data_IF_083425084070
#
_entry.id   IF_083425084070
#
_cell.length_a   1.000
_cell.length_b   1.000
_cell.length_c   1.000
_cell.angle_alpha   90.00
_cell.angle_beta   90.00
_cell.angle_gamma   90.00
#
_symmetry.space_group_name_H-M   'P 1'
#
loop_
_entity.id
_entity.type
_entity.pdbx_description
1 polymer ?
#
# COMPACT_ATOMS: atom_id res chain seq x y z
N UNK A 1 -41.51 -19.44 -7.05
CA UNK A 1 -40.08 -19.47 -6.37
C UNK A 1 -39.49 -17.71 -6.22
N UNK A 2 -39.61 -17.39 -5.15
CA UNK A 2 -41.27 -15.93 -4.81
C UNK A 2 -39.52 -15.20 -4.31
N UNK A 3 -40.47 -13.50 -4.91
CA UNK A 3 -39.77 -12.11 -4.23
C UNK A 3 -38.64 -12.08 -3.28
N UNK A 4 -38.48 -12.75 -1.86
CA UNK A 4 -37.73 -12.57 -1.20
C UNK A 4 -36.66 -12.97 -1.54
N UNK A 5 -36.31 -13.54 -2.86
CA UNK A 5 -35.02 -14.26 -3.12
C UNK A 5 -34.40 -13.00 -3.90
N UNK A 6 -35.53 -12.39 -4.59
CA UNK A 6 -34.99 -11.11 -5.12
C UNK A 6 -34.82 -9.81 -4.63
N UNK A 7 -35.27 -9.73 -3.52
CA UNK A 7 -34.83 -8.54 -2.30
C UNK A 7 -33.59 -8.81 -1.74
N UNK A 8 -32.91 -10.18 -1.51
CA UNK A 8 -31.74 -10.53 -0.86
C UNK A 8 -30.33 -10.47 -1.50
N UNK A 9 -30.99 -10.72 -2.82
CA UNK A 9 -30.02 -11.12 -4.41
C UNK A 9 -29.97 -9.25 -4.69
N UNK A 10 -31.19 -8.24 -4.62
CA UNK A 10 -30.75 -6.78 -5.08
C UNK A 10 -30.03 -6.05 -4.01
N UNK A 11 -30.55 -6.25 -2.12
CA UNK A 11 -29.51 -5.46 -1.43
C UNK A 11 -28.34 -6.14 -1.57
N UNK A 12 -27.74 -7.63 -1.58
CA UNK A 12 -26.51 -7.90 -2.10
C UNK A 12 -25.63 -7.10 -2.84
N UNK A 13 -26.63 -7.33 -4.46
CA UNK A 13 -26.09 -6.43 -5.01
C UNK A 13 -25.32 -5.02 -4.93
N UNK A 14 -26.46 -4.08 -4.12
CA UNK A 14 -26.27 -2.74 -3.71
C UNK A 14 -25.41 -3.11 -3.01
N UNK A 15 -24.86 -3.69 -1.65
CA UNK A 15 -23.74 -3.38 -0.86
C UNK A 15 -22.57 -3.72 -1.41
N UNK A 16 -22.59 -4.84 -2.28
CA UNK A 16 -21.34 -5.04 -3.39
C UNK A 16 -20.97 -3.99 -3.86
N UNK A 17 -21.59 -3.43 -4.73
CA UNK A 17 -21.47 -2.21 -5.59
C UNK A 17 -21.28 -0.96 -4.99
N UNK A 18 -21.76 -0.87 -3.46
CA UNK A 18 -21.21 0.60 -2.96
C UNK A 18 -20.04 0.06 -2.28
N UNK A 19 -19.26 -1.22 -2.20
CA UNK A 19 -18.52 -1.67 -1.47
C UNK A 19 -17.25 -1.12 -2.68
N UNK A 20 -17.78 -1.65 -4.12
CA UNK A 20 -16.86 -1.67 -4.85
C UNK A 20 -16.14 0.11 -5.66
N UNK A 21 -17.15 0.48 -5.03
CA UNK A 21 -17.57 1.90 -5.60
C UNK A 21 -16.70 2.87 -4.50
N UNK A 22 -16.31 2.26 -3.37
CA UNK A 22 -16.12 2.98 -2.03
C UNK A 22 -14.45 3.75 -2.82
N UNK A 23 -14.68 5.14 -2.06
CA UNK A 23 -13.68 6.08 -2.80
C UNK A 23 -12.53 5.55 -1.70
N UNK A 24 -12.11 5.13 -0.70
CA UNK A 24 -11.16 5.06 0.27
C UNK A 24 -10.52 3.61 -0.68
N UNK A 25 -11.32 2.86 -0.84
CA UNK A 25 -10.37 1.13 -1.19
C UNK A 25 -10.10 1.42 -2.22
N UNK A 26 -10.75 2.18 -3.25
CA UNK A 26 -10.10 2.59 -4.65
C UNK A 26 -9.48 3.10 -4.75
N UNK A 27 -8.97 4.62 -3.95
CA UNK A 27 -7.85 5.25 -3.73
C UNK A 27 -6.43 4.81 -2.90
N UNK A 28 -6.71 3.71 -1.75
CA UNK A 28 -5.57 2.85 -1.27
C UNK A 28 -5.07 1.46 -2.64
N UNK A 29 -6.13 0.94 -3.24
CA UNK A 29 -5.77 0.01 -4.07
C UNK A 29 -4.95 0.70 -5.53
N UNK A 30 -5.28 2.25 -6.08
CA UNK A 30 -4.59 2.87 -7.16
C UNK A 30 -3.61 3.29 -6.22
N UNK A 31 -3.19 3.83 -5.36
CA UNK A 31 -2.06 4.34 -4.56
C UNK A 31 -1.09 2.81 -4.56
N UNK A 32 -1.27 2.29 -3.94
CA UNK A 32 -0.26 0.56 -4.23
C UNK A 32 -0.15 0.43 -5.73
N UNK A 33 -1.01 0.34 -6.54
CA UNK A 33 -0.51 0.13 -7.91
C UNK A 33 0.09 1.18 -8.95
N UNK A 34 0.48 2.50 -8.15
CA UNK A 34 1.05 3.73 -8.71
C UNK A 34 2.68 3.41 -8.50
N UNK A 35 2.69 2.78 -7.46
CA UNK A 35 3.99 2.29 -7.20
C UNK A 35 4.95 0.72 -7.48
N UNK A 36 4.14 0.36 -8.63
CA UNK A 36 4.22 -1.24 -8.99
C UNK A 36 5.39 -1.28 -9.96
N UNK A 37 6.11 0.29 -10.31
CA UNK A 37 7.37 -0.30 -11.18
C UNK A 37 8.61 0.28 -10.30
N UNK A 38 8.14 0.60 -9.02
CA UNK A 38 9.29 0.92 -7.87
C UNK A 38 9.92 -0.44 -6.92
N UNK A 39 8.33 -1.50 -6.98
CA UNK A 39 8.18 -3.08 -6.56
C UNK A 39 9.22 -3.71 -7.84
N UNK A 40 8.65 -3.67 -9.02
CA UNK A 40 9.22 -4.98 -9.72
C UNK A 40 10.69 -4.78 -9.65
N UNK A 41 10.92 -3.35 -9.62
CA UNK A 41 12.83 -3.31 -9.63
C UNK A 41 12.96 -3.54 -8.53
N UNK A 42 12.61 -3.12 -7.12
CA UNK A 42 13.30 -4.35 -6.27
C UNK A 42 13.06 -5.72 -5.89
N UNK A 43 12.46 -5.98 -6.88
CA UNK A 43 12.11 -7.80 -6.99
C UNK A 43 13.06 -8.50 -8.08
N UNK A 44 13.38 -7.81 -8.98
CA UNK A 44 14.10 -7.98 -10.24
C UNK A 44 15.74 -7.63 -9.47
N UNK A 45 15.85 -7.00 -8.48
CA UNK A 45 16.99 -6.60 -7.81
C UNK A 45 17.81 -7.80 -6.99
N UNK A 46 16.39 -8.62 -5.95
CA UNK A 46 16.43 -8.89 -4.62
C UNK A 46 16.93 -10.59 -6.13
N UNK A 47 16.03 -10.85 -6.88
CA UNK A 47 16.22 -12.12 -7.74
C UNK A 47 17.29 -11.97 -8.40
N UNK A 48 17.91 -11.16 -9.55
CA UNK A 48 19.19 -11.30 -9.62
C UNK A 48 20.19 -11.36 -8.40
N UNK A 49 20.32 -10.85 -7.01
CA UNK A 49 21.26 -11.13 -6.06
C UNK A 49 21.18 -12.08 -5.84
N UNK A 50 20.12 -12.94 -5.75
CA UNK A 50 19.98 -14.40 -4.95
C UNK A 50 19.91 -15.68 -5.88
N UNK A 51 20.25 -15.45 -7.48
CA UNK A 51 20.03 -16.36 -7.95
C UNK A 51 20.32 -17.63 -7.57
N UNK A 52 20.07 -18.67 -7.33
CA UNK A 52 20.31 -19.57 -6.76
C UNK A 52 21.88 -20.95 -7.94
N UNK A 53 22.46 -20.37 -8.12
CA UNK A 53 23.66 -20.98 -8.79
C UNK A 53 25.03 -20.49 -8.23
N UNK A 54 25.83 -21.47 -7.84
CA UNK A 54 26.75 -21.34 -6.75
C UNK A 54 28.14 -20.26 -7.17
N UNK A 55 28.12 -20.97 -8.52
CA UNK A 55 29.14 -20.25 -9.55
C UNK A 55 28.78 -18.42 -9.12
N UNK A 56 27.95 -18.00 -9.29
CA UNK A 56 27.50 -16.77 -9.62
C UNK A 56 28.00 -16.29 -8.42
N UNK A 57 26.88 -17.11 -7.44
CA UNK A 57 26.82 -16.11 -5.94
C UNK A 57 28.60 -15.83 -5.54
N UNK A 58 29.35 -17.57 -5.66
CA UNK A 58 31.30 -17.16 -5.31
C UNK A 58 31.57 -15.88 -5.95
N UNK A 59 31.30 -15.78 -7.19
CA UNK A 59 31.25 -14.21 -8.19
C UNK A 59 31.49 -13.32 -7.99
N UNK A 60 29.81 -12.82 -7.72
CA UNK A 60 29.38 -11.73 -6.72
C UNK A 60 30.04 -11.58 -5.18
N UNK A 61 30.43 -12.39 -4.30
CA UNK A 61 31.08 -12.53 -3.29
C UNK A 61 32.61 -11.87 -3.61
N UNK A 62 33.16 -12.62 -4.08
CA UNK A 62 34.52 -12.64 -4.32
C UNK A 62 34.52 -11.20 -5.30
N UNK A 63 34.06 -10.34 -5.73
CA UNK A 63 34.04 -8.60 -5.96
C UNK A 63 33.40 -7.94 -5.81
N UNK A 64 32.42 -8.18 -4.36
CA UNK A 64 31.54 -7.36 -3.39
C UNK A 64 30.65 -6.52 -4.61
N UNK A 65 29.98 -7.53 -5.57
CA UNK A 65 28.70 -6.79 -6.39
C UNK A 65 27.21 -6.87 -5.56
N UNK A 66 27.18 -8.12 -4.38
CA UNK A 66 26.21 -7.96 -4.06
C UNK A 66 25.20 -6.56 -3.68
N UNK A 67 26.11 -5.69 -2.54
CA UNK A 67 26.06 -4.38 -2.17
C UNK A 67 25.12 -3.31 -3.74
N UNK A 68 25.99 -3.67 -4.78
CA UNK A 68 24.66 -3.02 -5.70
C UNK A 68 23.63 -2.94 -6.03
N UNK A 69 23.26 -4.66 -5.34
CA UNK A 69 21.69 -5.23 -5.28
C UNK A 69 21.26 -4.46 -4.53
N UNK A 70 21.76 -4.22 -3.31
CA UNK A 70 21.52 -3.78 -1.97
C UNK A 70 20.63 -2.09 -1.97
N UNK A 71 21.43 -1.23 -3.21
CA UNK A 71 20.80 0.27 -3.40
C UNK A 71 19.40 -0.13 -3.34
N UNK A 72 18.90 -0.28 -4.93
CA UNK A 72 17.82 -0.41 -4.87
C UNK A 72 17.07 -1.12 -4.54
N UNK A 73 17.24 -2.81 -3.65
CA UNK A 73 16.31 -3.11 -2.84
C UNK A 73 16.07 -2.29 -1.23
N UNK A 74 17.22 -1.68 -0.96
CA UNK A 74 16.98 -0.95 0.34
C UNK A 74 15.80 0.63 0.03
N UNK A 75 16.05 1.11 -1.01
CA UNK A 75 15.01 2.55 -1.43
C UNK A 75 14.10 2.37 -2.01
N UNK A 76 14.08 1.15 -2.28
CA UNK A 76 12.20 0.85 -2.54
C UNK A 76 11.56 -0.26 -1.20
N UNK A 77 12.10 -1.54 -1.00
CA UNK A 77 11.60 -2.49 0.02
C UNK A 77 11.23 -1.80 1.08
N UNK A 78 12.58 -1.06 2.25
CA UNK A 78 13.10 -0.51 2.80
C UNK A 78 12.23 0.94 3.49
N UNK A 79 11.86 1.35 2.12
CA UNK A 79 10.92 3.04 1.80
C UNK A 79 9.19 2.26 1.69
N UNK A 80 9.09 1.51 1.64
CA UNK A 80 7.56 0.96 0.95
C UNK A 80 6.64 1.59 1.26
N UNK A 81 6.43 2.06 3.09
CA UNK A 81 5.63 2.65 3.69
C UNK A 81 5.74 4.12 3.04
N UNK A 82 6.72 4.96 3.24
CA UNK A 82 6.80 6.02 2.80
C UNK A 82 6.45 6.42 1.53
N UNK A 83 6.41 5.73 0.64
CA UNK A 83 5.86 5.46 -0.84
C UNK A 83 4.73 5.78 -0.64
N UNK A 84 3.98 4.86 0.14
CA UNK A 84 2.31 4.80 0.27
C UNK A 84 1.97 5.58 1.08
N UNK A 85 2.82 6.05 1.90
CA UNK A 85 1.81 7.39 2.65
C UNK A 85 1.63 8.61 1.12
N UNK A 86 2.47 8.94 0.38
CA UNK A 86 2.26 9.63 -0.49
C UNK A 86 1.45 9.23 -1.17
N UNK A 87 1.43 8.17 -2.10
CA UNK A 87 0.93 7.58 -3.41
C UNK A 87 -0.56 7.51 -2.99
N UNK A 88 -1.11 6.77 -2.04
CA UNK A 88 -2.70 6.83 -1.42
C UNK A 88 -3.22 7.95 -0.83
N UNK A 89 -2.37 9.12 -0.20
CA UNK A 89 -3.02 10.08 0.08
C UNK A 89 -2.95 11.32 -1.42
N UNK A 90 -2.31 10.68 -2.69
CA UNK A 90 -1.92 11.69 -4.00
C UNK A 90 -3.69 11.02 -4.50
N UNK A 91 -3.54 9.52 -4.55
CA UNK A 91 -5.08 8.97 -5.31
C UNK A 91 -6.13 9.62 -4.57
N UNK A 92 -6.44 9.43 -3.58
CA UNK A 92 -7.17 9.91 -2.73
C UNK A 92 -7.28 11.57 -2.92
N UNK A 93 -6.93 12.43 -2.79
CA UNK A 93 -6.90 13.25 -3.09
C UNK A 93 -7.45 14.30 -4.48
N UNK A 94 -6.99 12.67 -5.22
CA UNK A 94 -7.63 13.44 -6.28
C UNK A 94 -8.90 12.83 -6.52
N UNK A 95 -9.38 12.06 -5.97
CA UNK A 95 -10.87 11.26 -6.41
C UNK A 95 -11.65 12.11 -5.39
N UNK A 96 -11.34 13.30 -4.50
CA UNK A 96 -12.13 14.49 -3.90
C UNK A 96 -11.40 15.74 -4.61
N UNK A 97 -11.26 16.14 -5.67
CA UNK A 97 -10.64 17.09 -6.80
C UNK A 97 -10.29 17.89 -5.82
N UNK A 98 -9.60 17.83 -4.97
CA UNK A 98 -8.15 18.28 -4.31
C UNK A 98 -6.98 18.24 -4.90
N UNK A 99 -6.12 19.30 -4.62
CA UNK A 99 -4.33 19.16 -5.25
C UNK A 99 -3.82 17.67 -4.52
N UNK A 100 -3.35 17.12 -5.49
CA UNK A 100 -3.01 15.74 -5.07
C UNK A 100 -1.81 15.61 -4.37
N UNK A 101 -0.73 16.33 -5.17
CA UNK A 101 0.72 16.48 -4.67
C UNK A 101 1.08 16.77 -3.56
N UNK A 102 -0.07 18.07 -3.37
CA UNK A 102 0.78 18.99 -1.80
C UNK A 102 -0.17 17.93 -0.65
N UNK A 103 -1.50 17.39 -1.14
CA UNK A 103 -1.86 16.26 -0.06
C UNK A 103 -1.14 14.98 0.44
N UNK A 104 0.10 14.46 -0.67
CA UNK A 104 0.66 13.40 -0.95
C UNK A 104 1.50 13.50 0.12
N UNK A 105 2.50 15.21 -0.22
CA UNK A 105 3.28 15.34 0.40
C UNK A 105 3.63 15.62 1.97
N UNK A 106 2.11 16.61 2.81
CA UNK A 106 1.84 16.34 3.38
C UNK A 106 1.41 15.00 4.45
N UNK A 107 0.86 14.23 3.50
CA UNK A 107 0.72 12.98 4.50
C UNK A 107 2.47 12.08 4.86
N UNK A 108 3.27 12.33 3.74
CA UNK A 108 4.64 11.74 3.98
C UNK A 108 5.40 12.09 5.04
N UNK A 109 5.26 13.65 4.98
CA UNK A 109 6.05 14.54 6.19
C UNK A 109 4.82 13.54 7.39
N UNK A 110 3.58 13.71 7.12
CA UNK A 110 3.46 13.37 8.77
C UNK A 110 3.13 11.75 9.06
N UNK A 111 3.58 11.27 8.06
CA UNK A 111 4.09 9.58 8.23
C UNK A 111 5.45 9.50 9.14
N UNK A 112 5.85 10.77 9.15
CA UNK A 112 7.45 11.11 9.01
C UNK A 112 7.65 11.79 10.87
N UNK A 113 6.60 12.61 11.38
CA UNK A 113 5.98 13.02 12.38
C UNK A 113 5.96 11.96 12.86
N UNK A 114 5.68 10.45 12.89
CA UNK A 114 5.05 9.53 13.59
C UNK A 114 6.15 8.60 13.79
N UNK A 115 6.53 8.77 13.19
CA UNK A 115 8.01 7.89 12.86
C UNK A 115 9.20 8.20 14.09
N UNK A 116 9.11 7.36 15.13
CA UNK A 116 10.23 7.11 16.12
C UNK A 116 11.93 7.42 15.30
N UNK A 117 12.60 8.71 16.22
CA UNK A 117 14.29 8.62 15.48
C UNK A 117 14.41 8.56 16.82
N UNK A 118 15.69 7.85 16.78
CA UNK A 118 16.86 8.26 17.84
C UNK A 118 17.81 9.23 18.04
N UNK A 119 18.09 9.72 18.90
CA UNK A 119 19.54 11.15 18.96
C UNK A 119 20.20 10.00 19.96
N UNK A 120 21.12 10.18 19.01
CA UNK A 120 22.63 9.65 20.19
C UNK A 120 23.20 10.21 20.89
N UNK A 121 24.21 9.67 21.58
CA UNK A 121 24.90 10.08 22.29
C UNK A 121 25.74 11.89 21.43
N UNK A 122 25.86 12.86 22.37
CA UNK A 122 26.35 14.07 22.12
C UNK A 122 27.92 13.91 21.53
N UNK A 123 28.77 13.10 20.56
CA UNK A 123 29.90 13.05 20.58
C UNK A 123 30.92 14.24 19.92
N UNK A 124 32.01 14.10 19.62
CA UNK A 124 32.65 15.62 19.49
C UNK A 124 32.39 15.86 18.12
N UNK A 125 31.83 14.95 17.29
CA UNK A 125 30.95 15.37 15.69
C UNK A 125 30.02 15.83 16.02
N UNK A 126 28.91 15.78 16.95
CA UNK A 126 27.70 16.01 17.42
C UNK A 126 26.62 15.55 17.30
N UNK A 127 25.72 15.63 17.50
CA UNK A 127 25.04 14.50 18.14
C UNK A 127 24.57 13.24 17.07
N UNK A 128 24.19 12.27 16.64
CA UNK A 128 23.77 11.68 15.50
C UNK A 128 22.28 11.40 15.75
N UNK A 129 21.73 11.41 14.12
CA UNK A 129 20.31 11.05 14.08
C UNK A 129 20.11 10.19 13.44
N UNK A 130 19.15 8.95 13.91
CA UNK A 130 19.26 7.45 13.06
C UNK A 130 17.55 7.31 13.43
N UNK A 131 16.77 6.87 12.08
CA UNK A 131 15.45 6.13 12.08
C UNK A 131 15.49 4.92 11.81
N UNK A 132 14.78 3.99 12.70
CA UNK A 132 14.43 2.68 12.60
C UNK A 132 14.25 2.31 11.71
N UNK A 133 14.71 1.93 10.16
CA UNK A 133 14.64 1.68 9.03
C UNK A 133 12.98 0.62 9.26
N UNK A 134 12.74 0.11 9.52
CA UNK A 134 11.88 -1.00 9.94
C UNK A 134 10.24 -0.63 9.67
N UNK A 135 10.80 1.15 9.93
CA UNK A 135 8.91 1.60 9.97
C UNK A 135 8.49 2.14 8.54
N UNK A 136 10.29 2.64 8.05
CA UNK A 136 10.18 2.74 6.98
C UNK A 136 9.68 1.85 5.22
N UNK A 137 9.40 0.23 5.89
CA UNK A 137 9.83 -0.29 4.97
C UNK A 137 7.97 -0.98 5.29
N UNK A 138 8.16 -2.55 5.07
CA UNK A 138 6.53 -3.47 5.31
C UNK A 138 5.92 -2.96 6.39
N UNK A 139 6.93 -2.58 7.59
CA UNK A 139 6.45 -3.05 9.14
C UNK A 139 5.45 -1.99 9.18
N UNK A 140 6.21 -0.57 8.37
CA UNK A 140 5.03 0.73 8.63
C UNK A 140 4.23 0.82 7.78
N UNK A 141 3.54 -0.23 6.71
CA UNK A 141 2.36 0.19 5.47
C UNK A 141 1.36 0.66 6.17
N UNK A 142 0.76 -0.37 7.19
CA UNK A 142 -1.02 0.13 7.72
C UNK A 142 -0.62 1.38 8.31
N UNK A 143 0.62 2.04 9.03
CA UNK A 143 0.63 2.68 9.64
C UNK A 143 0.51 4.00 8.51
N UNK A 144 0.57 4.04 7.21
CA UNK A 144 1.14 4.68 6.33
C UNK A 144 0.04 4.54 5.50
N UNK A 145 -1.12 3.91 5.13
CA UNK A 145 -2.53 3.71 4.93
C UNK A 145 -3.38 4.95 5.85
N UNK A 146 -2.83 4.57 7.14
CA UNK A 146 -3.85 5.14 8.35
C UNK A 146 -3.79 6.51 7.80
N UNK A 147 -2.27 7.08 7.74
CA UNK A 147 -2.04 8.63 7.80
C UNK A 147 -2.74 9.10 6.50
N UNK A 148 -2.44 8.49 5.61
CA UNK A 148 -2.81 9.27 4.45
C UNK A 148 -4.26 9.20 4.12
N UNK A 149 -5.07 8.30 4.60
CA UNK A 149 -6.52 8.71 4.46
C UNK A 149 -6.82 9.83 5.59
N UNK A 150 -6.54 9.97 6.53
CA UNK A 150 -6.50 10.86 8.15
C UNK A 150 -6.03 12.29 7.30
N UNK A 151 -5.04 12.02 6.96
CA UNK A 151 -4.40 13.44 6.46
C UNK A 151 -4.73 14.12 5.29
N UNK A 152 -5.40 13.29 4.53
CA UNK A 152 -5.78 13.50 2.88
C UNK A 152 -7.55 14.08 3.55
N UNK A 153 -7.92 13.44 4.20
CA UNK A 153 -9.45 13.92 4.68
C UNK A 153 -9.54 15.01 5.33
N UNK A 154 -8.75 15.78 6.33
CA UNK A 154 -8.66 16.43 6.54
C UNK A 154 -8.48 17.84 5.56
N UNK A 155 -7.19 17.53 4.79
CA UNK A 155 -6.74 18.35 3.45
C UNK A 155 -8.67 18.54 2.81
N UNK A 156 -8.68 18.00 2.78
CA UNK A 156 -10.24 18.04 1.16
C UNK A 156 -10.94 19.09 2.42
N UNK A 157 -11.40 18.40 3.49
CA UNK A 157 -12.33 19.07 4.39
C UNK A 157 -11.84 20.51 5.07
N UNK A 158 -10.58 21.25 5.35
CA UNK A 158 -10.25 22.66 5.02
C UNK A 158 -10.00 23.23 3.89
N UNK A 159 -9.91 22.14 2.43
CA UNK A 159 -9.88 23.27 1.25
C UNK A 159 -10.74 23.66 0.91
N UNK A 160 -12.17 22.44 0.85
CA UNK A 160 -13.44 22.51 0.35
C UNK A 160 -14.21 23.20 1.53
N UNK A 161 -14.08 23.52 2.18
CA UNK A 161 -13.94 24.90 3.46
C UNK A 161 -14.01 26.43 2.82
N UNK A 162 -12.93 26.26 2.02
CA UNK A 162 -12.10 27.47 1.45
C UNK A 162 -11.60 28.11 2.19
N UNK A 163 -10.65 27.39 3.53
CA UNK A 163 -9.56 27.86 4.45
C UNK A 163 -8.39 27.58 4.09
N UNK A 164 -8.18 28.77 3.35
CA UNK A 164 -7.21 28.52 2.09
C UNK A 164 -6.60 30.26 1.62
N UNK A 165 -5.60 30.14 1.49
CA UNK A 165 -4.71 31.21 0.99
C UNK A 165 -5.04 31.66 -0.71
N UNK A 166 -5.90 32.35 -1.12
CA UNK A 166 -6.36 32.69 -2.10
C UNK A 166 -5.30 33.38 -3.30
N UNK A 167 -4.79 32.84 -3.94
CA UNK A 167 -3.82 34.16 -4.76
C UNK A 167 -4.49 34.91 -6.37
N UNK A 168 -4.72 36.12 -6.22
CA UNK A 168 -4.67 36.87 -7.33
C UNK A 168 -4.49 35.96 -8.86
N UNK A 169 -5.33 36.23 -10.03
CA UNK A 169 -5.15 35.59 -11.25
C UNK A 169 -3.63 35.62 -11.97
N UNK A 170 -3.24 36.65 -11.33
CA UNK A 170 -1.59 37.06 -12.09
C UNK A 170 -0.49 36.08 -11.62
N UNK A 171 -0.95 35.17 -10.60
CA UNK A 171 0.08 34.54 -9.77
C UNK A 171 -0.36 32.83 -10.60
N UNK A 172 1.19 32.93 -10.92
CA UNK A 172 1.29 31.47 -11.26
C UNK A 172 0.88 30.24 -10.45
N UNK A 173 0.25 29.15 -11.31
CA UNK A 173 -0.58 27.89 -10.59
C UNK A 173 -0.21 27.38 -9.78
N UNK A 174 1.46 26.79 -9.99
CA UNK A 174 2.56 26.19 -8.57
C UNK A 174 2.46 27.23 -7.40
N UNK A 175 2.62 28.60 -7.65
CA UNK A 175 2.68 29.53 -6.18
C UNK A 175 1.38 29.25 -5.43
N UNK A 176 0.20 29.30 -5.97
CA UNK A 176 -1.38 29.29 -5.78
C UNK A 176 -1.56 28.23 -5.03
N UNK A 177 -0.78 26.93 -5.74
CA UNK A 177 -1.58 25.83 -4.80
C UNK A 177 -0.08 25.32 -3.72
N UNK A 178 0.86 25.96 -4.22
CA UNK A 178 1.40 26.06 -2.31
C UNK A 178 1.45 26.98 -1.54
N UNK A 179 0.40 28.38 -1.50
CA UNK A 179 -0.26 28.95 -0.40
C UNK A 179 -1.15 28.43 0.01
N UNK A 180 -2.18 27.71 -1.17
CA UNK A 180 -3.33 27.32 -0.82
C UNK A 180 -3.54 25.90 0.30
N UNK A 181 -2.43 25.32 -0.37
CA UNK A 181 -2.33 24.39 0.45
C UNK A 181 -1.65 24.60 2.24
N UNK A 182 -0.97 25.43 2.84
CA UNK A 182 -0.18 26.51 3.70
C UNK A 182 -0.95 26.20 5.04
N UNK A 183 -2.41 26.71 5.03
CA UNK A 183 -3.15 26.54 6.18
C UNK A 183 -3.77 25.07 6.13
N UNK A 184 -4.32 23.98 5.36
CA UNK A 184 -4.21 22.74 5.55
C UNK A 184 -2.89 21.87 5.88
N UNK A 185 -2.04 22.23 5.59
CA UNK A 185 -0.61 21.66 5.91
C UNK A 185 -0.53 22.01 6.98
N UNK A 186 -0.28 23.26 7.83
CA UNK A 186 -0.01 23.62 9.43
C UNK A 186 -1.11 22.90 10.37
N UNK A 187 -2.28 23.02 9.86
CA UNK A 187 -2.90 22.43 10.59
C UNK A 187 -2.85 20.82 10.70
N UNK A 188 -2.55 20.02 10.05
CA UNK A 188 -2.57 18.25 9.50
C UNK A 188 -0.94 17.87 10.56
N UNK A 189 0.32 18.67 9.86
CA UNK A 189 1.52 18.43 10.38
C UNK A 189 1.32 18.89 11.88
N UNK A 190 0.78 19.99 12.60
CA UNK A 190 0.51 20.11 13.67
C UNK A 190 -0.33 19.12 14.94
N UNK A 191 -1.44 18.57 14.17
CA UNK A 191 -2.69 17.46 14.36
C UNK A 191 -1.11 16.21 14.81
N UNK A 192 -0.25 15.92 13.99
CA UNK A 192 0.31 14.56 13.65
C UNK A 192 1.40 15.34 14.68
N UNK A 193 1.66 16.05 14.49
CA UNK A 193 3.11 16.42 15.89
C UNK A 193 2.57 16.26 17.88
N UNK A 194 1.29 16.49 17.63
CA UNK A 194 0.66 16.82 18.87
C UNK A 194 0.04 14.86 19.56
N UNK A 195 -0.33 14.13 17.83
CA UNK A 195 -0.32 12.87 18.57
C UNK A 195 0.93 12.10 18.68
N UNK A 196 1.48 12.65 18.12
CA UNK A 196 3.36 12.14 18.15
C UNK A 196 3.70 12.09 19.85
N UNK A 197 3.65 13.57 20.28
CA UNK A 197 3.76 13.68 21.75
C UNK A 197 3.02 13.30 22.75
N UNK A 198 1.88 13.46 22.67
CA UNK A 198 0.98 12.64 23.33
C UNK A 198 1.41 10.80 23.60
N UNK A 199 1.47 10.55 22.64
CA UNK A 199 1.95 8.52 22.36
C UNK A 199 2.90 8.51 23.39
N UNK A 200 4.24 9.39 22.86
CA UNK A 200 5.66 9.61 23.57
C UNK A 200 5.18 9.84 25.07
N UNK A 201 4.16 10.64 25.51
CA UNK A 201 4.42 10.89 26.76
C UNK A 201 4.08 9.82 27.56
N UNK A 202 2.98 9.22 26.97
CA UNK A 202 2.32 8.09 28.12
C UNK A 202 2.76 7.04 28.35
N UNK A 203 4.10 6.45 27.34
CA UNK A 203 4.53 5.43 27.09
C UNK A 203 4.36 4.43 26.46
N UNK A 204 3.37 4.48 25.86
CA UNK A 204 3.19 3.27 24.67
C UNK A 204 4.14 2.70 23.34
N UNK A 205 4.98 3.71 23.57
CA UNK A 205 6.29 3.23 22.65
C UNK A 205 5.44 4.32 21.43
N UNK A 206 5.58 3.81 20.38
CA UNK A 206 5.37 4.60 18.97
C UNK A 206 4.00 4.32 18.03
N UNK A 207 3.45 5.04 17.73
CA UNK A 207 2.20 4.98 16.84
C UNK A 207 2.12 3.79 15.67
N UNK A 208 3.15 3.57 15.59
CA UNK A 208 3.92 2.72 14.03
C UNK A 208 3.78 1.40 15.15
N UNK A 209 4.38 0.72 16.20
CA UNK A 209 3.88 -0.01 17.25
C UNK A 209 3.01 -0.70 17.39
N UNK A 210 1.78 0.50 17.96
CA UNK A 210 0.73 0.23 17.80
C UNK A 210 0.06 -0.44 16.73
N UNK A 211 0.13 0.38 15.48
CA UNK A 211 -0.68 -0.31 14.48
C UNK A 211 -0.07 -1.35 14.31
N UNK A 212 0.76 -1.86 14.04
CA UNK A 212 1.71 -2.85 13.77
C UNK A 212 1.02 -4.33 14.82
N UNK A 213 1.06 -3.64 15.77
CA UNK A 213 0.29 -5.02 16.77
C UNK A 213 -0.97 -5.19 16.88
N UNK A 214 -1.71 -3.85 17.00
CA UNK A 214 -3.47 -4.44 16.83
C UNK A 214 -3.99 -4.50 15.64
N UNK A 215 -3.41 -4.03 14.42
CA UNK A 215 -3.55 -3.89 13.04
C UNK A 215 -3.40 -4.90 12.01
N UNK A 216 -2.05 -4.15 11.88
CA UNK A 216 -1.06 -5.55 10.53
C UNK A 216 -0.79 -6.77 11.01
N UNK A 217 -0.40 -7.40 11.89
CA UNK A 217 -0.52 -8.82 12.48
C UNK A 217 -1.92 -9.70 12.40
N UNK A 218 -2.58 -9.08 13.34
CA UNK A 218 -3.81 -9.35 12.96
C UNK A 218 -4.55 -9.81 11.48
N UNK A 219 -4.53 -9.02 11.08
CA UNK A 219 -4.78 -8.80 9.38
C UNK A 219 -4.19 -9.22 8.82
N UNK A 220 -2.66 -9.77 8.55
CA UNK A 220 -1.90 -10.53 7.78
C UNK A 220 -1.94 -12.33 8.51
N UNK A 221 -2.53 -12.14 9.88
CA UNK A 221 -2.46 -13.45 10.26
C UNK A 221 -3.98 -14.08 9.60
N UNK A 222 -4.80 -13.41 9.82
CA UNK A 222 -6.04 -13.96 9.08
C UNK A 222 -5.71 -13.97 7.10
N UNK A 223 -4.93 -13.68 6.70
CA UNK A 223 -4.70 -13.09 5.09
C UNK A 223 -3.89 -13.93 4.95
N UNK A 224 -2.89 -14.97 5.34
CA UNK A 224 -2.36 -15.96 5.26
C UNK A 224 -2.30 -17.15 4.66
N UNK A 225 -3.26 -17.80 5.73
CA UNK A 225 -3.94 -18.56 5.08
C UNK A 225 -4.34 -19.04 3.71
N UNK A 226 -4.49 -20.21 3.49
CA UNK A 226 -4.60 -20.36 1.61
C UNK A 226 -6.14 -20.67 1.67
N UNK A 227 -6.89 -21.27 2.89
CA UNK A 227 -8.23 -21.12 3.06
C UNK A 227 -8.96 -19.20 2.64
N UNK A 228 -8.04 -18.86 3.65
CA UNK A 228 -8.36 -17.12 3.26
C UNK A 228 -8.48 -17.14 1.44
N UNK A 229 -7.43 -17.23 1.22
CA UNK A 229 -7.22 -16.86 -0.46
C UNK A 229 -8.37 -17.57 -1.52
N UNK A 230 -8.80 -18.75 -1.02
CA UNK A 230 -9.96 -19.57 -1.75
C UNK A 230 -10.87 -19.08 -1.12
N UNK A 231 -11.07 -18.83 0.30
CA UNK A 231 -12.84 -17.78 0.32
C UNK A 231 -12.67 -16.23 -0.43
N UNK A 232 -11.35 -15.67 -0.44
CA UNK A 232 -11.53 -14.67 -1.45
C UNK A 232 -12.25 -14.98 -2.71
N UNK A 233 -11.10 -15.64 -3.34
CA UNK A 233 -11.11 -16.26 -4.80
C UNK A 233 -12.63 -16.44 -4.68
N UNK A 234 -13.41 -17.43 -4.01
CA UNK A 234 -15.17 -18.00 -4.34
C UNK A 234 -15.63 -16.81 -4.31
N UNK A 235 -15.84 -15.86 -3.21
CA UNK A 235 -16.53 -14.39 -3.33
C UNK A 235 -16.28 -13.88 -4.78
N UNK A 236 -15.01 -13.82 -5.02
CA UNK A 236 -14.62 -12.90 -6.57
C UNK A 236 -15.42 -13.33 -7.83
N UNK A 237 -15.40 -14.86 -7.64
CA UNK A 237 -16.55 -15.56 -8.82
C UNK A 237 -18.07 -15.58 -8.61
N UNK A 238 -18.31 -15.66 -7.51
CA UNK A 238 -19.94 -15.48 -6.87
C UNK A 238 -19.92 -13.75 -7.82
N UNK A 239 -19.56 -12.92 -7.06
CA UNK A 239 -19.62 -11.49 -7.62
C UNK A 239 -19.57 -11.42 -9.18
N UNK A 240 -18.68 -12.05 -9.99
CA UNK A 240 -18.84 -11.91 -11.57
C UNK A 240 -19.95 -13.02 -11.87
N UNK A 241 -20.43 -14.19 -11.36
CA UNK A 241 -22.01 -14.76 -11.90
C UNK A 241 -22.92 -13.78 -11.43
N UNK A 242 -22.86 -13.06 -10.84
CA UNK A 242 -24.15 -11.39 -10.73
C UNK A 242 -23.89 -10.54 -11.80
N UNK A 243 -22.69 -10.62 -12.64
CA UNK A 243 -22.17 -9.58 -13.29
C UNK A 243 -21.37 -8.89 -12.66
N UNK A 244 -21.40 -8.58 -11.40
CA UNK A 244 -20.00 -7.39 -10.76
C UNK A 244 -19.01 -7.59 -11.37
N UNK A 245 -17.84 -6.69 -11.14
CA UNK A 245 -16.50 -6.89 -11.57
C UNK A 245 -15.73 -7.94 -10.11
N UNK A 246 -15.84 -8.95 -9.73
CA UNK A 246 -15.79 -9.37 -8.29
C UNK A 246 -14.59 -9.44 -8.10
N UNK A 247 -13.36 -9.18 -8.48
CA UNK A 247 -11.94 -9.20 -8.72
C UNK A 247 -11.98 -7.52 -8.37
N UNK A 248 -12.69 -6.93 -8.35
CA UNK A 248 -12.08 -5.17 -8.75
C UNK A 248 -12.91 -5.09 -7.00
N UNK A 249 -13.53 -5.67 -6.80
CA UNK A 249 -14.54 -4.79 -5.12
C UNK A 249 -13.54 -5.84 -4.39
N UNK A 250 -13.34 -7.62 -4.62
CA UNK A 250 -12.12 -8.57 -3.55
C UNK A 250 -10.77 -7.58 -3.11
N UNK A 251 -10.19 -7.19 -4.59
CA UNK A 251 -9.02 -6.54 -4.46
C UNK A 251 -8.65 -5.13 -3.52
N UNK A 252 -9.97 -4.80 -3.64
CA UNK A 252 -10.10 -3.39 -3.32
C UNK A 252 -10.18 -3.28 -1.41
N UNK A 253 -10.42 -4.57 -0.83
CA UNK A 253 -10.30 -4.79 0.00
C UNK A 253 -8.92 -5.59 0.68
N UNK A 254 -8.56 -6.83 -0.13
CA UNK A 254 -7.48 -7.51 0.26
C UNK A 254 -6.15 -7.29 0.27
N UNK A 255 -6.07 -6.40 -0.72
CA UNK A 255 -4.85 -6.09 -1.37
C UNK A 255 -3.79 -5.17 -0.69
N UNK A 256 -4.08 -4.48 0.27
CA UNK A 256 -3.00 -4.09 1.49
C UNK A 256 -2.38 -4.97 2.14
N UNK A 257 -3.52 -5.87 2.40
CA UNK A 257 -2.94 -7.10 3.26
C UNK A 257 -1.85 -8.06 2.90
N UNK A 258 -2.48 -8.46 1.43
CA UNK A 258 -1.67 -8.92 0.57
C UNK A 258 -0.09 -8.27 0.39
N UNK A 259 -0.40 -7.43 0.02
CA UNK A 259 0.82 -6.37 -0.46
C UNK A 259 2.25 -6.35 0.74
N UNK A 260 1.60 -6.14 1.95
CA UNK A 260 2.31 -5.84 2.86
C UNK A 260 2.86 -7.34 3.29
N UNK A 261 2.36 -8.40 2.70
CA UNK A 261 2.44 -9.90 3.09
C UNK A 261 3.86 -10.12 2.48
N UNK A 262 3.53 -9.70 1.11
CA UNK A 262 4.51 -10.06 -0.10
C UNK A 262 5.81 -9.37 0.42
N UNK A 263 5.73 -7.86 0.67
CA UNK A 263 7.07 -6.88 1.31
C UNK A 263 7.62 -7.61 2.28
N UNK A 264 6.84 -8.23 3.58
CA UNK A 264 7.26 -8.87 4.05
C UNK A 264 8.28 -9.99 3.78
N UNK A 265 7.51 -10.72 2.96
CA UNK A 265 8.22 -12.13 2.43
C UNK A 265 9.66 -11.74 1.64
N UNK A 266 9.35 -10.53 0.61
CA UNK A 266 10.71 -10.53 -0.20
C UNK A 266 11.35 -9.51 0.47
N UNK A 267 11.40 -9.16 1.94
CA UNK A 267 12.18 -8.38 3.19
C UNK A 267 13.33 -9.85 3.76
N UNK A 268 12.39 -11.16 4.41
CA UNK A 268 12.76 -12.03 4.87
C UNK A 268 14.14 -12.84 3.57
N UNK A 269 13.53 -12.86 2.92
CA UNK A 269 14.21 -13.85 1.27
C UNK A 269 15.58 -13.04 0.91
N UNK A 270 15.07 -11.60 1.34
CA UNK A 270 16.39 -10.72 1.02
C UNK A 270 17.56 -10.93 2.30
N UNK A 271 17.46 -11.30 3.46
CA UNK A 271 18.03 -11.18 4.73
C UNK A 271 18.35 -12.50 4.91
N UNK A 272 18.02 -13.41 4.47
CA UNK A 272 18.05 -15.31 3.72
C UNK A 272 17.22 -15.54 5.33
N UNK A 273 16.37 -15.14 6.12
CA UNK A 273 15.67 -16.05 6.99
C UNK A 273 14.17 -16.35 6.90
N UNK A 274 14.02 -16.54 7.65
CA UNK A 274 12.45 -17.79 7.32
C UNK A 274 11.40 -16.91 6.89
N UNK A 275 10.90 -17.34 5.27
CA UNK A 275 9.60 -16.90 5.28
C UNK A 275 8.10 -16.61 6.01
N UNK A 276 8.32 -15.33 6.10
CA UNK A 276 6.84 -15.35 7.04
C UNK A 276 5.46 -16.02 6.12
N UNK A 277 5.44 -15.85 5.11
CA UNK A 277 3.92 -16.19 4.54
C UNK A 277 4.00 -17.00 3.14
N UNK A 278 3.18 -17.88 2.94
CA UNK A 278 2.76 -18.89 2.18
C UNK A 278 1.93 -18.45 1.17
N UNK A 279 0.90 -17.61 1.43
CA UNK A 279 0.44 -16.97 0.47
C UNK A 279 0.54 -15.51 -0.04
N UNK A 280 0.31 -14.65 -0.62
CA UNK A 280 -0.10 -13.36 -0.80
C UNK A 280 -0.67 -12.80 -2.31
N UNK A 281 -0.23 -11.34 -2.69
CA UNK A 281 -0.78 -10.99 -4.01
C UNK A 281 -0.13 -11.66 -5.13
N UNK A 282 1.18 -11.66 -5.77
CA UNK A 282 1.84 -12.32 -6.33
C UNK A 282 1.23 -14.21 -6.12
N UNK A 283 1.09 -14.28 -5.20
CA UNK A 283 0.54 -15.79 -5.48
C UNK A 283 -0.90 -15.60 -6.05
N UNK A 284 -1.41 -14.77 -4.94
CA UNK A 284 -3.15 -15.56 -5.70
C UNK A 284 -3.03 -14.18 -7.31
N UNK A 285 -2.19 -13.86 -7.57
CA UNK A 285 -2.51 -13.35 -8.96
C UNK A 285 -1.67 -14.29 -10.16
N UNK A 286 -0.69 -15.52 -9.13
CA UNK A 286 0.06 -16.31 -10.68
C UNK A 286 -1.17 -17.54 -10.67
N UNK A 287 -1.36 -18.13 -9.40
CA UNK A 287 -2.29 -19.19 -8.90
C UNK A 287 -4.12 -18.54 -9.22
N UNK A 288 -4.50 -18.12 -8.40
CA UNK A 288 -5.46 -17.93 -8.31
C UNK A 288 -6.49 -17.07 -9.96
N UNK A 289 -5.50 -15.84 -10.32
CA UNK A 289 -6.41 -15.18 -11.33
C UNK A 289 -6.02 -15.53 -12.74
N UNK A 290 -4.32 -15.43 -12.68
CA UNK A 290 -3.89 -15.78 -14.35
C UNK A 290 -4.26 -17.19 -14.32
N UNK A 291 -4.33 -18.14 -13.75
CA UNK A 291 -3.95 -19.94 -14.06
C UNK A 291 -5.55 -20.39 -14.87
N UNK A 292 -6.36 -19.14 -14.34
CA UNK A 292 -7.45 -19.47 -14.76
C UNK A 292 -8.14 -18.99 -15.82
N UNK A 293 -7.33 -17.92 -16.54
CA UNK A 293 -7.56 -16.76 -17.76
C UNK A 293 -7.07 -17.98 -18.49
N UNK A 294 -5.77 -18.35 -18.83
CA UNK A 294 -4.89 -19.32 -19.71
C UNK A 294 -5.60 -20.74 -19.67
N UNK A 295 -5.82 -21.11 -19.25
CA UNK A 295 -6.91 -22.30 -19.25
C UNK A 295 -8.00 -22.47 -19.52
N UNK A 296 -8.49 -21.09 -19.44
CA UNK A 296 -10.10 -20.66 -20.05
C UNK A 296 -9.71 -20.64 -21.71
N UNK A 297 -8.79 -19.77 -22.23
CA UNK A 297 -8.60 -19.40 -23.11
C UNK A 297 -8.00 -20.20 -24.46
N UNK A 298 -7.32 -21.34 -23.26
CA UNK A 298 -6.89 -23.04 -24.21
C UNK A 298 -7.72 -23.76 -24.85
N UNK A 299 -8.92 -23.91 -23.47
CA UNK A 299 -10.22 -24.47 -23.66
C UNK A 299 -11.12 -23.77 -25.05
N UNK A 300 -11.46 -22.70 -24.81
CA UNK A 300 -12.11 -22.18 -25.72
C UNK A 300 -11.47 -21.93 -27.01
N UNK A 301 -10.43 -21.96 -27.41
CA UNK A 301 -9.42 -22.77 -28.71
C UNK A 301 -9.60 -24.24 -28.74
N UNK A 302 -10.02 -24.87 -28.30
CA UNK A 302 -10.04 -26.35 -28.27
C UNK A 302 -11.44 -26.69 -28.60
N UNK A 303 -12.18 -26.04 -28.24
CA UNK A 303 -14.11 -26.35 -28.15
C UNK A 303 -14.39 -24.95 -29.38
N UNK A 304 -13.60 -24.12 -30.32
CA UNK A 304 -14.39 -23.59 -30.98
C UNK A 304 -14.42 -23.94 -32.53
N UNK A 305 -13.59 -25.25 -32.68
CA UNK A 305 -13.64 -26.14 -33.52
C UNK A 305 -15.33 -26.89 -33.81
N UNK A 306 -16.12 -26.65 -32.95
CA UNK A 306 -17.41 -27.50 -33.16
C UNK A 306 -18.42 -26.41 -33.62
N UNK A 307 -18.00 -25.68 -34.02
CA UNK A 307 -19.44 -24.38 -34.24
C UNK A 307 -19.53 -23.88 -35.58
N UNK A 308 -18.50 -24.13 -36.54
CA UNK A 308 -18.32 -23.85 -38.22
C UNK A 308 -18.83 -25.25 -39.26
N UNK A 309 -20.25 -25.64 -38.72
CA UNK A 309 -20.81 -26.69 -39.65
C UNK A 309 -22.05 -25.98 -39.29
#
# INVERSE_FOLDING_TARGET
MSSHTNIVQEKALQLMQSIGQNTYLKSIMSGMMLILPVTIMSSVATLVKVFPFAPYQDFLLRHNLTRFFDIPITFTNNFLAVIVAFSVAYTLAKNFDVDGFMSGLISMISFFILTPYDLGEIGPLGQSFSIPGQWLGPMGLFTAILVAIISTRIFVAITRKGLIIKMPENVPEFISKSFSSLIPGIAILTLFTIISAVITSVGYGSIHEIIYKLIQVPLTSLGSGIWSLIFVAVVAQLLWFFGLHGHAITLGIVAPIWFAMDAQQLAAYAAGVDLPNITGFAFFMTYGAAGDLLAAGYNARFFREERTL
#
